data_IF_014031133391
#
_entry.id   IF_014031133391
#
_cell.length_a   1.000
_cell.length_b   1.000
_cell.length_c   1.000
_cell.angle_alpha   90.00
_cell.angle_beta   90.00
_cell.angle_gamma   90.00
#
_symmetry.space_group_name_H-M   'P 1'
#
loop_
_entity.id
_entity.type
_entity.pdbx_description
1 polymer ?
#
# COMPACT_ATOMS: atom_id res chain seq x y z
N UNK A 1 -13.91 16.61 23.85
CA UNK A 1 -13.01 15.33 24.53
C UNK A 1 -13.42 14.21 23.61
N UNK A 2 -11.76 13.84 23.63
CA UNK A 2 -11.76 12.27 22.51
C UNK A 2 -12.54 11.13 23.24
N UNK A 3 -13.45 10.11 23.32
CA UNK A 3 -13.62 8.88 22.67
C UNK A 3 -13.17 8.03 22.39
N UNK A 4 -12.17 6.95 23.04
CA UNK A 4 -11.42 5.67 23.11
C UNK A 4 -12.30 4.81 22.74
N UNK A 5 -12.96 4.66 21.73
CA UNK A 5 -14.30 3.35 21.87
C UNK A 5 -13.88 2.10 21.33
N UNK A 6 -14.18 1.42 22.23
CA UNK A 6 -13.55 -0.36 21.76
C UNK A 6 -14.77 -1.12 21.84
N UNK A 7 -15.01 -2.17 20.91
CA UNK A 7 -15.79 -3.37 21.11
C UNK A 7 -17.02 -3.10 20.49
N UNK A 8 -17.16 -4.16 19.28
CA UNK A 8 -18.61 -5.89 19.32
C UNK A 8 -19.95 -4.69 18.95
N UNK A 9 -20.20 -5.20 17.76
CA UNK A 9 -21.57 -5.71 17.29
C UNK A 9 -22.56 -5.23 17.36
N UNK A 10 -23.56 -5.00 16.43
CA UNK A 10 -24.09 -6.13 15.24
C UNK A 10 -25.17 -5.92 14.41
N UNK A 11 -24.77 -5.97 12.83
CA UNK A 11 -25.81 -5.78 11.73
C UNK A 11 -26.42 -4.12 11.89
N UNK A 12 -27.05 -3.79 10.55
CA UNK A 12 -26.71 -4.50 9.18
C UNK A 12 -27.30 -3.15 7.99
N UNK A 13 -27.92 -2.51 6.82
CA UNK A 13 -27.43 -3.89 5.51
C UNK A 13 -28.20 -2.51 4.61
N UNK A 14 -27.69 -1.79 2.86
CA UNK A 14 -27.20 -3.46 2.51
C UNK A 14 -26.65 -2.10 1.34
N UNK A 15 -26.63 -2.12 0.13
CA UNK A 15 -26.14 -1.35 -0.74
C UNK A 15 -24.81 -0.77 -1.36
N UNK A 16 -24.75 -0.29 -2.85
CA UNK A 16 -23.43 0.05 -3.51
C UNK A 16 -22.21 0.62 -2.78
N UNK A 17 -21.20 0.17 -2.90
CA UNK A 17 -20.01 0.85 -2.78
C UNK A 17 -18.72 0.19 -3.45
N UNK A 18 -17.97 1.06 -3.72
CA UNK A 18 -16.23 0.30 -4.14
C UNK A 18 -15.57 -0.10 -3.01
N UNK A 19 -15.31 -1.49 -3.25
CA UNK A 19 -14.74 -2.20 -1.68
C UNK A 19 -13.44 -2.32 -1.97
N UNK A 20 -12.55 -1.08 -1.36
CA UNK A 20 -11.05 -1.20 -1.30
C UNK A 20 -10.96 -2.41 -0.05
N UNK A 21 -11.08 -3.47 -0.05
CA UNK A 21 -10.90 -4.87 0.43
C UNK A 21 -9.35 -4.36 1.31
N UNK A 22 -8.93 -4.16 2.04
CA UNK A 22 -7.88 -3.98 3.03
C UNK A 22 -8.15 -5.69 3.78
N UNK A 23 -7.18 -6.82 3.37
CA UNK A 23 -7.13 -7.63 3.24
C UNK A 23 -5.98 -7.69 4.18
N UNK A 24 -5.57 -7.39 5.77
CA UNK A 24 -4.13 -7.23 5.98
C UNK A 24 -4.00 -8.86 6.86
N UNK A 25 -3.78 -9.60 6.57
CA UNK A 25 -3.63 -11.13 6.83
C UNK A 25 -2.19 -11.61 7.64
N UNK A 26 -2.29 -10.99 9.38
CA UNK A 26 -1.24 -11.81 9.61
C UNK A 26 -1.28 -13.29 10.40
N UNK A 27 -0.87 -13.62 9.27
CA UNK A 27 -0.33 -15.19 9.16
C UNK A 27 0.64 -16.08 9.71
N UNK A 28 0.45 -16.83 10.82
CA UNK A 28 1.78 -17.82 11.58
C UNK A 28 2.06 -18.96 10.22
N UNK A 29 3.63 -19.14 10.40
CA UNK A 29 4.17 -19.43 9.40
C UNK A 29 3.90 -20.57 8.91
N UNK A 30 3.03 -21.44 9.30
CA UNK A 30 2.92 -23.40 9.17
C UNK A 30 1.87 -23.36 7.83
N UNK A 31 0.95 -22.37 7.52
CA UNK A 31 -0.26 -22.66 6.35
C UNK A 31 -0.03 -22.60 5.06
N UNK A 32 1.64 -22.14 4.94
CA UNK A 32 1.75 -21.34 3.50
C UNK A 32 1.81 -22.53 2.40
N UNK A 33 1.95 -23.44 2.86
CA UNK A 33 2.28 -24.96 1.68
C UNK A 33 0.63 -25.36 1.44
N UNK A 34 -0.64 -24.72 1.83
CA UNK A 34 -2.12 -25.85 1.84
C UNK A 34 -2.54 -24.96 0.53
N UNK A 35 -2.24 -23.96 -0.14
CA UNK A 35 -3.03 -22.79 -0.65
C UNK A 35 -2.43 -23.26 -1.84
N UNK A 36 -1.45 -23.78 -2.79
CA UNK A 36 -0.80 -23.67 -4.09
C UNK A 36 -1.61 -24.58 -5.17
N UNK A 37 -2.09 -26.15 -4.71
CA UNK A 37 -2.56 -26.62 -5.92
C UNK A 37 -4.21 -26.82 -6.31
N UNK A 38 -4.51 -25.69 -6.07
CA UNK A 38 -6.30 -26.01 -6.36
C UNK A 38 -7.12 -24.87 -7.10
N UNK A 39 -6.34 -24.23 -8.10
CA UNK A 39 -6.95 -23.18 -8.75
C UNK A 39 -6.74 -23.08 -10.03
N UNK A 40 -5.74 -24.40 -10.88
CA UNK A 40 -5.56 -24.34 -12.61
C UNK A 40 -6.16 -25.15 -13.11
N UNK A 41 -6.79 -24.81 -14.34
CA UNK A 41 -7.42 -25.53 -15.35
C UNK A 41 -7.46 -23.87 -16.00
N UNK A 42 -6.18 -24.10 -17.46
CA UNK A 42 -5.72 -23.54 -18.11
C UNK A 42 -6.75 -23.68 -19.38
N UNK A 43 -7.30 -22.61 -20.10
CA UNK A 43 -8.02 -22.19 -21.34
C UNK A 43 -6.70 -21.56 -22.26
N UNK A 44 -6.18 -22.23 -23.08
CA UNK A 44 -5.72 -21.59 -23.97
C UNK A 44 -6.46 -20.17 -24.62
N UNK A 45 -6.25 -19.02 -25.11
CA UNK A 45 -6.52 -18.09 -25.94
C UNK A 45 -5.74 -17.02 -25.37
N UNK A 46 -5.53 -15.82 -26.85
CA UNK A 46 -4.33 -14.80 -27.25
C UNK A 46 -4.95 -13.78 -25.66
N UNK A 47 -3.76 -12.66 -26.35
CA UNK A 47 -3.57 -11.69 -25.57
C UNK A 47 -3.96 -11.31 -24.22
N UNK A 48 -3.53 -12.01 -22.90
CA UNK A 48 -3.39 -11.28 -22.12
C UNK A 48 -2.82 -9.81 -21.86
N UNK A 49 -2.60 -9.00 -22.08
CA UNK A 49 -2.01 -7.39 -21.24
C UNK A 49 -2.15 -7.54 -20.37
N UNK A 50 -0.66 -6.80 -19.98
CA UNK A 50 -0.31 -6.64 -18.70
C UNK A 50 -0.90 -5.23 -18.36
N UNK A 51 -2.05 -5.37 -17.70
CA UNK A 51 -2.54 -4.64 -16.74
C UNK A 51 -2.42 -4.31 -15.25
N UNK A 52 -1.08 -4.19 -15.10
CA UNK A 52 -0.51 -3.64 -14.09
C UNK A 52 0.93 -3.02 -14.58
N UNK A 53 1.37 -2.01 -13.76
CA UNK A 53 3.01 -1.65 -14.17
C UNK A 53 3.50 -0.65 -12.49
N UNK A 54 4.48 -1.55 -13.18
CA UNK A 54 5.56 -0.62 -11.69
C UNK A 54 5.71 0.61 -12.42
N UNK A 55 6.25 1.90 -11.34
CA UNK A 55 7.11 2.98 -11.85
C UNK A 55 7.66 4.02 -10.37
N UNK A 56 9.11 3.66 -11.19
CA UNK A 56 9.89 4.24 -9.87
C UNK A 56 11.16 5.18 -10.61
N UNK A 57 11.00 6.66 -10.19
CA UNK A 57 11.97 7.26 -11.25
C UNK A 57 12.87 8.65 -10.39
N UNK A 58 13.55 9.15 -11.10
CA UNK A 58 14.48 10.14 -10.37
C UNK A 58 13.96 11.43 -11.10
N UNK A 59 13.86 12.08 -10.18
CA UNK A 59 13.67 13.80 -10.42
C UNK A 59 14.70 14.73 -10.81
N UNK A 60 15.90 14.26 -10.77
CA UNK A 60 16.84 15.00 -11.68
C UNK A 60 16.95 14.70 -13.19
N UNK A 61 16.99 13.31 -13.42
CA UNK A 61 16.66 13.13 -15.06
C UNK A 61 15.49 12.44 -15.55
N UNK A 62 14.43 12.09 -14.46
CA UNK A 62 13.36 11.41 -15.42
C UNK A 62 13.75 9.63 -15.54
N UNK A 63 15.01 9.48 -14.95
CA UNK A 63 15.46 8.36 -15.47
C UNK A 63 14.74 7.34 -14.43
N UNK A 64 13.90 6.04 -15.35
CA UNK A 64 12.89 4.96 -14.67
C UNK A 64 14.24 3.79 -14.01
N UNK A 65 13.50 3.40 -12.51
CA UNK A 65 14.97 2.60 -11.64
C UNK A 65 13.83 1.80 -11.36
N UNK A 66 14.59 0.31 -10.78
CA UNK A 66 13.74 -0.85 -10.45
C UNK A 66 14.36 -0.76 -8.66
N UNK A 67 15.63 -0.31 -7.93
CA UNK A 67 15.89 -0.58 -7.54
C UNK A 67 16.21 1.12 -6.97
N UNK A 68 16.29 1.80 -5.67
CA UNK A 68 16.58 2.76 -5.09
C UNK A 68 17.00 2.45 -3.45
N UNK A 69 18.24 2.92 -2.87
CA UNK A 69 18.72 2.78 -1.53
C UNK A 69 19.12 3.91 -0.71
N UNK A 70 18.62 4.36 0.37
CA UNK A 70 19.23 5.47 1.29
C UNK A 70 19.38 4.96 2.77
N UNK A 71 20.80 5.57 3.44
CA UNK A 71 20.88 4.85 4.83
C UNK A 71 20.04 6.31 5.57
N UNK A 72 20.14 7.64 5.02
CA UNK A 72 19.28 8.01 5.90
C UNK A 72 17.53 7.91 6.31
N UNK A 73 17.17 6.63 5.12
CA UNK A 73 15.85 6.22 5.11
C UNK A 73 15.21 7.38 4.13
N UNK A 74 15.44 8.39 3.55
CA UNK A 74 14.47 9.40 3.10
C UNK A 74 15.44 9.35 1.24
N UNK A 75 14.67 9.95 0.62
CA UNK A 75 14.71 9.79 -0.92
C UNK A 75 13.54 10.69 -1.29
N UNK A 76 13.05 11.46 -0.99
CA UNK A 76 11.17 11.79 -1.21
C UNK A 76 11.51 13.34 -1.98
N UNK A 77 12.32 13.82 -2.05
CA UNK A 77 12.94 14.90 -2.81
C UNK A 77 13.41 14.95 -4.28
N UNK A 78 13.96 13.49 -4.20
CA UNK A 78 15.05 12.60 -5.12
C UNK A 78 14.03 11.43 -6.25
N UNK A 79 13.16 11.14 -5.70
CA UNK A 79 11.91 10.58 -6.30
C UNK A 79 10.83 11.24 -7.09
N UNK A 80 10.72 11.08 -8.15
CA UNK A 80 9.57 11.62 -8.89
C UNK A 80 7.96 12.10 -8.30
N UNK A 81 7.82 10.43 -7.98
CA UNK A 81 6.35 10.32 -7.36
C UNK A 81 6.52 10.36 -5.54
N UNK A 82 8.18 11.09 -5.18
CA UNK A 82 7.82 11.01 -3.47
C UNK A 82 8.30 9.72 -3.06
N UNK A 83 8.19 8.83 -4.10
CA UNK A 83 8.40 7.27 -3.23
C UNK A 83 8.10 6.14 -4.93
N UNK A 84 8.48 4.82 -4.68
CA UNK A 84 7.95 4.04 -5.31
C UNK A 84 6.16 3.98 -6.01
N UNK A 85 5.83 3.35 -6.77
CA UNK A 85 4.76 3.48 -6.84
C UNK A 85 4.56 1.97 -8.02
N UNK A 86 3.36 1.59 -7.70
CA UNK A 86 2.26 0.69 -8.93
C UNK A 86 1.05 1.08 -9.18
N UNK A 87 0.56 0.22 -10.03
CA UNK A 87 -0.55 0.59 -10.38
C UNK A 87 -1.60 -0.30 -11.33
N UNK A 88 -2.60 -0.27 -11.17
CA UNK A 88 -3.58 -1.11 -12.38
C UNK A 88 -4.86 -0.29 -13.02
N UNK A 89 -5.25 -1.23 -13.67
CA UNK A 89 -6.49 -0.33 -14.76
C UNK A 89 -7.21 0.76 -13.27
N UNK A 90 -7.44 0.05 -12.05
CA UNK A 90 -8.64 0.79 -11.36
C UNK A 90 -7.65 2.25 -10.22
N UNK A 91 -6.66 1.86 -9.99
CA UNK A 91 -6.08 2.69 -9.10
C UNK A 91 -4.62 2.74 -9.17
N UNK A 92 -3.73 3.85 -8.74
CA UNK A 92 -2.09 4.00 -9.17
C UNK A 92 -1.79 3.23 -7.12
N UNK A 93 -1.26 3.22 -6.83
CA UNK A 93 -0.56 3.62 -4.92
C UNK A 93 1.32 3.51 -5.07
N UNK A 94 0.81 4.85 -4.17
CA UNK A 94 3.01 4.52 -3.92
C UNK A 94 2.74 4.46 -2.12
N UNK A 95 3.96 4.28 -1.71
CA UNK A 95 4.78 4.56 -0.68
C UNK A 95 5.74 5.80 -0.36
N UNK A 96 5.45 6.46 0.46
CA UNK A 96 6.78 7.55 1.10
C UNK A 96 7.86 7.63 0.62
N UNK A 97 8.63 7.39 0.18
CA UNK A 97 10.11 7.11 0.59
C UNK A 97 10.91 7.96 1.72
N UNK A 98 10.58 8.34 2.80
CA UNK A 98 10.64 9.11 4.03
C UNK A 98 10.20 8.39 5.51
N UNK A 99 10.57 9.55 6.57
CA UNK A 99 9.41 8.60 7.62
C UNK A 99 8.21 8.61 7.65
N UNK A 100 7.79 9.19 6.80
CA UNK A 100 5.87 8.54 6.69
C UNK A 100 6.18 7.35 6.44
N UNK A 101 6.57 7.11 5.38
CA UNK A 101 6.82 5.79 4.98
C UNK A 101 5.39 5.10 4.39
N UNK A 102 4.37 5.95 4.12
CA UNK A 102 2.67 5.99 4.32
C UNK A 102 2.09 5.79 3.02
N UNK A 103 1.17 4.71 2.25
CA UNK A 103 0.52 4.89 1.76
C UNK A 103 -0.26 6.11 1.01
N UNK A 104 -0.45 5.72 -0.44
CA UNK A 104 -1.06 6.76 -0.78
C UNK A 104 -1.53 6.68 -2.12
N UNK A 105 -2.46 7.30 -2.86
CA UNK A 105 -3.80 6.64 -3.34
C UNK A 105 -3.60 7.69 -4.66
N UNK A 106 -3.52 7.58 -5.72
CA UNK A 106 -4.03 7.85 -7.28
C UNK A 106 -4.85 7.46 -7.53
N UNK A 107 -6.36 8.40 -8.13
CA UNK A 107 -7.39 7.87 -7.85
C UNK A 107 -7.55 7.94 -9.59
N UNK A 108 -8.49 7.25 -10.16
CA UNK A 108 -9.04 7.24 -11.65
C UNK A 108 -9.99 7.26 -12.04
N UNK A 109 -10.44 8.49 -13.31
CA UNK A 109 -11.82 8.68 -13.68
C UNK A 109 -12.19 7.42 -14.23
N UNK A 110 -11.31 6.95 -15.46
CA UNK A 110 -11.58 5.41 -16.65
C UNK A 110 -10.23 4.73 -15.99
N UNK A 111 -11.00 3.01 -16.84
CA UNK A 111 -10.01 2.31 -16.19
C UNK A 111 -8.71 2.35 -17.30
N UNK A 112 -7.50 2.06 -16.79
CA UNK A 112 -6.18 2.96 -17.58
C UNK A 112 -5.01 2.51 -16.68
N UNK A 113 -4.13 2.48 -17.13
CA UNK A 113 -2.57 2.73 -16.72
C UNK A 113 -2.08 4.05 -17.33
N UNK A 114 -1.94 4.79 -16.34
CA UNK A 114 -1.85 6.08 -16.43
C UNK A 114 -0.42 6.86 -16.06
N UNK A 115 0.27 6.04 -14.62
CA UNK A 115 1.23 6.68 -14.12
C UNK A 115 2.70 7.13 -14.65
N UNK A 116 2.75 6.54 -15.97
CA UNK A 116 3.75 6.70 -17.06
C UNK A 116 3.47 8.04 -17.49
N UNK A 117 2.48 8.25 -18.10
CA UNK A 117 2.55 9.92 -18.52
C UNK A 117 2.05 10.70 -17.27
N UNK A 118 1.10 10.57 -16.28
CA UNK A 118 0.87 11.48 -15.01
C UNK A 118 2.09 11.68 -14.31
N UNK A 119 2.86 10.75 -14.42
CA UNK A 119 4.05 10.88 -13.38
C UNK A 119 3.27 11.46 -11.70
N UNK A 120 2.11 10.80 -11.27
CA UNK A 120 1.40 11.34 -10.17
C UNK A 120 0.64 12.46 -10.43
N UNK A 121 0.96 13.41 -10.58
CA UNK A 121 0.67 15.02 -10.76
C UNK A 121 0.36 15.11 -12.43
N UNK A 122 -0.99 14.59 -12.34
CA UNK A 122 -1.13 15.11 -13.76
C UNK A 122 -1.66 16.68 -13.54
N UNK A 123 -1.67 16.89 -14.91
CA UNK A 123 -1.75 18.11 -15.35
C UNK A 123 -2.87 18.68 -15.92
N UNK A 124 -3.69 19.87 -15.96
CA UNK A 124 -5.05 20.25 -15.70
C UNK A 124 -5.39 20.00 -17.35
N UNK A 125 -4.54 19.72 -18.63
CA UNK A 125 -4.69 19.03 -19.81
C UNK A 125 -4.95 17.82 -19.53
N UNK A 126 -4.27 17.19 -19.00
CA UNK A 126 -4.52 15.58 -18.83
C UNK A 126 -5.67 15.24 -18.12
N UNK A 127 -5.94 16.13 -17.12
CA UNK A 127 -7.63 15.62 -16.37
C UNK A 127 -8.51 15.94 -17.12
N UNK A 128 -8.46 17.23 -18.01
CA UNK A 128 -9.16 17.57 -18.87
C UNK A 128 -9.81 16.27 -20.10
N UNK A 129 -8.81 15.78 -20.59
CA UNK A 129 -8.54 14.38 -21.55
C UNK A 129 -9.28 13.10 -20.04
N UNK A 130 -9.63 13.31 -19.17
CA UNK A 130 -9.95 12.18 -18.02
C UNK A 130 -9.48 11.31 -17.77
N UNK A 131 -8.00 11.55 -17.46
CA UNK A 131 -6.75 11.30 -16.62
C UNK A 131 -7.50 11.37 -14.76
N UNK A 132 -6.68 10.42 -13.93
CA UNK A 132 -6.86 10.61 -12.23
C UNK A 132 -6.18 11.53 -12.13
N UNK A 133 -6.21 12.11 -10.75
CA UNK A 133 -5.16 12.38 -9.80
C UNK A 133 -5.07 12.30 -8.60
N UNK A 134 -3.92 12.67 -8.10
CA UNK A 134 -3.51 12.74 -6.48
C UNK A 134 -4.73 13.66 -5.27
N UNK A 135 -5.88 12.61 -4.98
CA UNK A 135 -7.06 13.38 -4.41
C UNK A 135 -6.97 12.91 -2.79
N UNK A 136 -6.13 12.31 -2.87
CA UNK A 136 -6.43 11.52 -0.99
C UNK A 136 -5.26 11.68 -0.27
N UNK A 137 -5.87 13.15 0.09
CA UNK A 137 -4.51 13.56 1.36
C UNK A 137 -4.62 13.03 2.65
N UNK A 138 -3.55 12.31 2.83
CA UNK A 138 -3.11 11.65 3.82
C UNK A 138 -2.98 12.46 5.47
N UNK A 139 -2.37 13.91 5.42
CA UNK A 139 -2.41 14.70 6.32
C UNK A 139 -1.39 14.25 7.04
N UNK A 140 -1.03 14.34 8.28
CA UNK A 140 -0.45 13.91 9.72
C UNK A 140 -0.94 12.21 9.94
N UNK A 141 -1.84 11.65 9.52
CA UNK A 141 -2.05 10.18 9.79
C UNK A 141 -1.70 9.12 9.28
N UNK A 142 -2.00 8.22 10.21
CA UNK A 142 -1.31 6.86 9.58
C UNK A 142 -1.17 6.36 7.84
N UNK A 143 -2.31 7.11 7.45
CA UNK A 143 -2.40 6.50 5.86
C UNK A 143 -3.15 5.29 5.67
N UNK A 144 -4.50 5.13 5.06
CA UNK A 144 -4.38 3.52 4.90
C UNK A 144 -4.51 2.62 4.50
N UNK A 145 -3.94 1.95 5.56
CA UNK A 145 -3.32 0.44 5.16
C UNK A 145 -1.80 0.55 5.35
N UNK A 146 -1.50 1.67 5.82
CA UNK A 146 -0.37 2.19 5.94
C UNK A 146 0.05 1.47 7.83
N UNK A 147 1.28 1.17 7.26
CA UNK A 147 2.00 0.95 8.83
C UNK A 147 3.12 1.17 9.86
N UNK A 148 2.46 1.09 11.63
CA UNK A 148 3.73 1.76 12.24
C UNK A 148 3.82 0.64 13.36
N UNK A 149 4.48 1.04 14.33
CA UNK A 149 5.38 0.42 15.29
C UNK A 149 4.18 0.89 16.55
N UNK A 150 3.95 0.07 17.22
CA UNK A 150 3.02 0.49 18.38
C UNK A 150 3.90 0.00 19.76
N UNK A 151 4.32 0.70 20.72
CA UNK A 151 5.22 0.38 21.54
C UNK A 151 4.79 1.62 22.68
N UNK A 152 4.68 0.76 24.17
CA UNK A 152 4.26 1.23 25.29
C UNK A 152 3.36 2.53 25.37
N UNK A 153 2.29 2.22 24.81
CA UNK A 153 0.87 2.66 24.29
C UNK A 153 0.66 4.33 23.65
N UNK A 154 1.77 4.38 22.68
CA UNK A 154 2.42 5.03 21.50
C UNK A 154 2.27 4.86 20.16
N UNK A 155 1.93 5.22 19.17
CA UNK A 155 2.62 4.84 17.33
C UNK A 155 3.33 5.59 17.27
N UNK A 156 4.54 5.00 16.81
CA UNK A 156 6.12 5.14 16.54
C UNK A 156 6.19 4.81 15.15
N UNK A 157 7.30 5.94 13.78
CA UNK A 157 7.57 5.66 12.62
C UNK A 157 8.50 4.63 12.57
N UNK A 158 8.64 4.21 11.24
CA UNK A 158 9.30 3.07 11.04
C UNK A 158 10.89 4.01 10.70
N UNK A 159 11.33 5.05 11.97
CA UNK A 159 12.25 5.61 12.12
C UNK A 159 13.12 6.28 12.91
N UNK A 160 14.32 6.08 13.41
CA UNK A 160 15.51 5.78 11.99
C UNK A 160 15.61 5.12 11.66
N UNK A 161 15.87 4.67 10.66
CA UNK A 161 16.74 3.31 10.04
C UNK A 161 18.01 3.13 10.30
N UNK A 162 18.84 1.84 9.60
CA UNK A 162 20.12 2.43 9.02
C UNK A 162 20.43 2.06 7.92
N UNK A 163 19.43 1.73 7.21
CA UNK A 163 19.23 1.60 5.60
C UNK A 163 17.47 1.84 5.23
N UNK A 164 16.99 1.93 4.12
CA UNK A 164 15.96 1.99 3.28
C UNK A 164 16.17 1.59 2.16
N UNK A 165 15.83 0.48 1.59
CA UNK A 165 15.29 -0.25 0.11
C UNK A 165 14.12 -0.29 -0.37
N UNK A 166 13.99 0.24 -1.79
CA UNK A 166 12.64 0.31 -2.73
C UNK A 166 13.28 -0.73 -3.64
N UNK A 167 12.12 -1.50 -3.87
CA UNK A 167 12.58 -2.00 -5.43
C UNK A 167 11.24 -2.32 -6.00
N UNK A 168 10.54 -2.01 -7.33
CA UNK A 168 9.69 -2.51 -8.22
C UNK A 168 9.76 -3.35 -8.90
N UNK A 169 8.56 -4.39 -9.17
CA UNK A 169 9.09 -5.19 -10.22
C UNK A 169 7.19 -5.76 -10.79
N UNK A 170 7.24 -5.72 -12.15
CA UNK A 170 6.46 -6.49 -12.89
C UNK A 170 6.34 -7.70 -13.89
N UNK A 171 5.42 -8.89 -13.15
CA UNK A 171 5.83 -10.12 -13.62
C UNK A 171 4.12 -10.54 -13.90
N UNK A 172 3.78 -10.93 -14.97
CA UNK A 172 2.54 -11.59 -15.20
C UNK A 172 1.87 -10.50 -15.18
N UNK A 173 0.38 -10.94 -14.07
CA UNK A 173 -0.52 -10.80 -13.79
C UNK A 173 -0.13 -9.86 -12.64
N UNK A 174 0.56 -9.52 -12.01
CA UNK A 174 1.14 -7.80 -10.72
C UNK A 174 2.41 -7.33 -11.16
N UNK A 175 2.02 -6.00 -10.39
CA UNK A 175 3.07 -5.23 -10.16
C UNK A 175 2.91 -5.35 -8.77
N UNK A 176 4.23 -5.10 -8.59
CA UNK A 176 4.81 -5.52 -6.96
C UNK A 176 5.79 -4.03 -6.24
N UNK A 177 5.65 -3.15 -5.67
CA UNK A 177 6.89 -2.48 -4.84
C UNK A 177 6.61 -2.98 -3.46
N UNK A 178 8.31 -3.11 -2.95
CA UNK A 178 9.16 -3.23 -1.37
C UNK A 178 9.70 -2.39 -0.60
N UNK A 179 9.31 -2.18 0.01
CA UNK A 179 9.88 -1.14 1.06
C UNK A 179 10.35 -1.31 2.08
N UNK A 180 11.51 -2.29 2.25
CA UNK A 180 12.56 -2.63 3.13
C UNK A 180 13.20 -1.04 3.97
N UNK A 181 13.03 -1.70 5.43
CA UNK A 181 13.53 -0.46 6.48
C UNK A 181 13.80 -1.13 7.41
N UNK A 182 15.78 -1.17 7.25
CA UNK A 182 16.60 -2.00 7.99
C UNK A 182 16.84 -1.19 9.74
N UNK A 183 17.35 -1.90 10.60
CA UNK A 183 17.92 -1.24 11.62
C UNK A 183 16.59 -0.39 12.48
N UNK A 184 15.26 -0.36 12.45
CA UNK A 184 14.78 0.28 13.36
C UNK A 184 14.50 -0.09 14.56
N UNK A 185 14.70 0.69 15.54
CA UNK A 185 14.50 0.87 16.80
C UNK A 185 13.29 0.51 17.72
N UNK A 186 13.06 -0.64 18.39
CA UNK A 186 11.63 -1.35 19.01
C UNK A 186 12.21 -1.95 20.23
N UNK A 187 11.53 -1.34 21.36
CA UNK A 187 11.66 -2.19 22.47
C UNK A 187 13.02 -2.63 23.17
N UNK A 188 14.28 -1.82 23.17
CA UNK A 188 15.26 -1.33 23.45
C UNK A 188 16.23 -2.30 22.23
N UNK A 189 15.78 -2.77 21.29
CA UNK A 189 16.28 -3.85 19.95
C UNK A 189 16.18 -3.03 18.97
N UNK A 190 16.72 -3.88 18.00
CA UNK A 190 16.86 -3.40 16.78
C UNK A 190 16.00 -4.12 15.26
N UNK A 191 15.14 -4.09 14.68
CA UNK A 191 14.37 -4.80 13.61
C UNK A 191 14.52 -4.43 12.24
N UNK A 192 14.26 -5.59 11.41
CA UNK A 192 14.12 -5.24 9.67
C UNK A 192 12.71 -5.04 9.58
N UNK A 193 11.87 -4.42 8.48
CA UNK A 193 10.83 -4.34 7.99
C UNK A 193 10.59 -3.97 7.24
N UNK A 194 10.51 -5.12 5.93
CA UNK A 194 9.39 -5.02 4.82
C UNK A 194 8.30 -5.02 4.55
N UNK A 195 7.76 -3.65 4.07
CA UNK A 195 6.43 -3.87 3.36
C UNK A 195 6.20 -3.96 1.86
N UNK A 196 5.12 -4.89 1.51
CA UNK A 196 5.37 -5.00 0.07
C UNK A 196 3.88 -4.35 -0.43
N UNK A 197 3.77 -4.39 -1.33
CA UNK A 197 2.35 -3.66 -1.41
C UNK A 197 2.60 -4.32 -3.35
N UNK A 198 1.28 -5.21 -3.56
CA UNK A 198 1.08 -5.72 -5.07
C UNK A 198 -0.59 -5.33 -5.57
N UNK A 199 -0.13 -5.04 -6.42
CA UNK A 199 -1.69 -4.81 -7.25
C UNK A 199 -1.50 -5.76 -8.70
N UNK A 200 -3.23 -6.44 -8.98
CA UNK A 200 -2.99 -7.39 -9.59
C UNK A 200 -4.12 -7.02 -11.01
N UNK A 201 -3.78 -7.19 -12.36
CA UNK A 201 -4.45 -7.76 -13.12
C UNK A 201 -5.94 -7.44 -13.17
N UNK A 202 -6.77 -7.03 -14.02
CA UNK A 202 -8.59 -7.03 -13.68
C UNK A 202 -9.18 -6.74 -11.96
N UNK A 203 -8.26 -6.73 -11.19
CA UNK A 203 -8.67 -7.11 -10.10
C UNK A 203 -8.63 -5.47 -9.34
N UNK A 204 -9.57 -5.05 -8.25
CA UNK A 204 -10.25 -3.82 -7.85
C UNK A 204 -9.21 -3.56 -6.52
N UNK A 205 -8.41 -4.55 -5.76
CA UNK A 205 -8.15 -3.98 -4.73
C UNK A 205 -6.50 -3.85 -4.98
N UNK A 206 -5.66 -3.84 -3.89
CA UNK A 206 -4.44 -3.91 -3.55
C UNK A 206 -4.14 -4.88 -2.39
N UNK A 207 -2.93 -5.63 -2.43
CA UNK A 207 -2.64 -6.69 -0.90
C UNK A 207 -1.57 -5.87 -0.58
N UNK A 208 -1.67 -5.37 0.59
CA UNK A 208 -0.45 -5.38 1.52
C UNK A 208 0.01 -6.32 2.67
N UNK A 209 0.84 -6.65 2.57
CA UNK A 209 1.59 -7.71 3.30
C UNK A 209 3.13 -6.60 4.01
N UNK A 210 3.23 -7.46 5.00
CA UNK A 210 4.61 -6.59 5.77
C UNK A 210 5.05 -8.44 6.72
N UNK A 211 6.43 -7.76 6.37
CA UNK A 211 7.40 -9.12 7.29
C UNK A 211 8.40 -8.50 8.09
N UNK A 212 8.10 -9.03 9.18
CA UNK A 212 9.40 -8.72 10.18
C UNK A 212 10.13 -9.58 10.42
N UNK A 213 11.39 -9.15 10.41
CA UNK A 213 12.54 -9.71 11.00
C UNK A 213 12.89 -9.49 12.26
N UNK A 214 12.54 -10.04 12.64
CA UNK A 214 12.95 -10.17 14.57
C UNK A 214 12.75 -11.72 15.15
N UNK A 215 13.13 -11.79 16.48
CA UNK A 215 13.92 -12.73 17.37
C UNK A 215 12.24 -12.87 17.95
N UNK A 216 11.52 -11.43 18.83
CA UNK A 216 10.89 -11.13 20.21
C UNK A 216 9.63 -10.90 19.03
N UNK A 217 8.16 -10.89 19.83
CA UNK A 217 7.20 -10.01 18.92
C UNK A 217 7.16 -8.42 18.30
N UNK A 218 6.48 -8.18 17.63
CA UNK A 218 6.75 -6.72 17.79
C UNK A 218 5.01 -6.47 17.28
N UNK A 219 4.28 -5.21 18.16
CA UNK A 219 2.76 -4.75 17.99
C UNK A 219 2.75 -3.71 16.66
N UNK A 220 2.64 -4.15 15.87
CA UNK A 220 2.18 -3.02 14.59
C UNK A 220 0.70 -2.29 15.01
N UNK A 221 0.61 -1.37 14.56
CA UNK A 221 -0.68 -0.49 14.16
C UNK A 221 -1.02 0.07 13.03
N UNK A 222 -2.07 0.28 11.92
CA UNK A 222 -2.75 0.72 10.57
C UNK A 222 -3.61 1.10 10.63
N UNK A 223 -3.50 2.32 9.79
CA UNK A 223 -4.53 2.79 9.65
C UNK A 223 -5.72 2.66 8.69
N UNK A 224 -6.65 3.32 8.88
CA UNK A 224 -8.41 2.85 8.66
C UNK A 224 -9.08 4.17 7.90
N UNK A 225 -9.81 3.84 6.82
CA UNK A 225 -10.18 5.29 6.18
C UNK A 225 -11.47 5.19 7.41
N UNK A 226 -11.45 7.10 7.91
CA UNK A 226 -12.56 7.27 8.55
C UNK A 226 -13.39 8.54 7.55
N UNK A 227 -14.59 8.39 7.23
CA UNK A 227 -15.17 9.11 6.83
C UNK A 227 -16.66 9.02 7.28
N UNK A 228 -17.48 9.86 8.30
CA UNK A 228 -18.84 9.67 8.18
C UNK A 228 -19.90 9.05 7.34
N UNK A 229 -20.49 7.98 7.64
CA UNK A 229 -21.57 7.24 6.36
C UNK A 229 -20.26 5.99 6.20
N UNK A 230 -19.33 6.03 6.44
CA UNK A 230 -18.51 4.56 6.20
C UNK A 230 -19.33 3.61 6.97
N UNK A 231 -19.35 2.02 6.42
CA UNK A 231 -19.45 0.78 7.25
C UNK A 231 -18.53 0.46 7.91
N UNK A 232 -18.60 -0.33 8.75
CA UNK A 232 -17.49 -0.68 9.84
C UNK A 232 -17.92 -2.52 10.29
N UNK A 233 -16.66 -3.44 10.18
CA UNK A 233 -16.93 -4.72 10.18
C UNK A 233 -15.90 -5.12 10.96
N UNK A 234 -15.73 -5.65 12.20
CA UNK A 234 -14.39 -6.18 13.13
C UNK A 234 -14.60 -8.22 13.25
N UNK A 235 -13.54 -9.13 13.32
CA UNK A 235 -13.85 -10.14 13.58
C UNK A 235 -12.14 -10.01 14.26
N UNK A 236 -11.80 -11.21 14.61
CA UNK A 236 -10.66 -11.59 15.55
C UNK A 236 -9.36 -11.40 14.83
N UNK A 237 -9.60 -11.45 13.32
CA UNK A 237 -8.78 -11.38 12.40
C UNK A 237 -8.67 -9.99 11.38
N UNK A 238 -9.73 -9.84 11.37
CA UNK A 238 -9.73 -8.64 10.45
C UNK A 238 -10.64 -7.01 10.88
N UNK A 239 -10.45 -6.26 10.39
CA UNK A 239 -11.25 -5.36 10.67
C UNK A 239 -11.47 -3.91 8.78
N UNK A 240 -12.46 -4.21 8.56
CA UNK A 240 -12.51 -4.07 7.63
C UNK A 240 -13.44 -2.56 7.70
N UNK A 241 -13.50 -1.46 6.52
CA UNK A 241 -14.26 0.18 6.04
C UNK A 241 -14.29 -0.30 4.94
N UNK A 242 -15.88 0.60 4.53
CA UNK A 242 -16.35 0.08 3.28
C UNK A 242 -17.52 1.69 3.07
N UNK A 243 -17.67 2.08 1.94
CA UNK A 243 -19.16 2.87 2.68
C UNK A 243 -18.49 3.94 0.40
N UNK A 244 -19.08 4.81 0.16
CA UNK A 244 -19.26 6.50 -0.31
C UNK A 244 -18.17 6.99 0.15
N UNK A 245 -17.32 7.48 -0.53
CA UNK A 245 -16.51 8.13 -0.54
C UNK A 245 -17.23 9.77 -0.72
#
# INVERSE_FOLDING_TARGET
>A
MMSKTLMRHKMARTAAVIPIFFFTTLLPFTDIQAQQDSAVKESPCSCGHDLTAASMFLKKDGRYISKAESETGDLWKEMGHHGPAVENLWAGYRIYFDRKAAFDIYSKVKPGLELRQTKWYTSDELKSAGFGSDLYWVGETIGAGSIRLWENGKVKQLHPVKKRTATVTTEGSISQLDLLSEGIPYAGRTIDLLIRLTVFSGQRHARIETFIFSDQPVQLVTGLNHNPGLKKEQGDSYLLTWGKH
#
